data_IF_233710921347
#
_entry.id   IF_233710921347
#
_cell.length_a   1.000
_cell.length_b   1.000
_cell.length_c   1.000
_cell.angle_alpha   90.00
_cell.angle_beta   90.00
_cell.angle_gamma   90.00
#
_symmetry.space_group_name_H-M   'P 1'
#
loop_
_entity.id
_entity.type
_entity.pdbx_description
1 polymer ?
#
# COMPACT_ATOMS: atom_id res chain seq x y z
N UNK A 1 5.61 -55.57 7.16
CA UNK A 1 5.17 -54.41 6.49
C UNK A 1 4.28 -53.50 7.02
N UNK A 2 4.83 -52.32 7.45
CA UNK A 2 3.60 -51.50 8.26
C UNK A 2 3.98 -50.39 7.33
N UNK A 3 2.88 -49.52 7.16
CA UNK A 3 2.12 -48.82 6.35
C UNK A 3 3.13 -47.39 7.32
N UNK A 4 4.47 -47.04 6.67
CA UNK A 4 4.93 -45.58 7.02
C UNK A 4 3.67 -44.35 6.46
N UNK A 5 3.49 -43.81 7.27
CA UNK A 5 2.68 -42.34 7.46
C UNK A 5 3.42 -41.64 6.11
N UNK A 6 2.99 -42.11 5.45
CA UNK A 6 3.26 -40.77 4.21
C UNK A 6 3.01 -39.51 3.81
N UNK A 7 2.01 -39.31 4.70
CA UNK A 7 1.79 -37.69 4.50
C UNK A 7 2.60 -36.86 6.05
N UNK A 8 3.09 -37.66 6.69
CA UNK A 8 4.16 -37.37 7.09
C UNK A 8 5.40 -36.46 7.10
N UNK A 9 5.95 -37.69 6.17
CA UNK A 9 6.70 -37.35 4.72
C UNK A 9 6.88 -36.51 3.76
N UNK A 10 5.52 -36.22 3.15
CA UNK A 10 5.41 -34.68 2.36
C UNK A 10 5.30 -33.42 2.80
N UNK A 11 4.93 -34.10 4.15
CA UNK A 11 4.52 -32.60 5.27
C UNK A 11 6.40 -31.73 5.11
N UNK A 12 6.68 -32.53 5.67
CA UNK A 12 8.15 -32.07 5.98
C UNK A 12 9.36 -31.78 4.73
N UNK A 13 9.00 -32.16 3.55
CA UNK A 13 9.50 -31.78 2.28
C UNK A 13 9.16 -30.74 1.37
N UNK A 14 8.24 -30.35 1.65
CA UNK A 14 7.47 -29.24 1.35
C UNK A 14 8.05 -27.72 2.03
N UNK A 15 8.48 -27.53 3.70
CA UNK A 15 9.10 -26.85 4.02
C UNK A 15 10.73 -26.28 3.79
N UNK A 16 11.00 -27.39 3.70
CA UNK A 16 12.69 -26.97 2.81
C UNK A 16 12.92 -26.75 1.82
N UNK A 17 12.14 -26.35 0.67
CA UNK A 17 12.00 -26.35 -0.80
C UNK A 17 11.80 -24.54 -0.67
N UNK A 18 11.68 -23.86 0.35
CA UNK A 18 11.29 -22.20 0.21
C UNK A 18 12.96 -21.35 0.48
N UNK A 19 13.85 -21.44 0.86
CA UNK A 19 15.12 -20.67 1.47
C UNK A 19 16.17 -21.08 0.72
N UNK A 20 16.01 -21.62 -0.40
CA UNK A 20 17.23 -20.97 -1.38
C UNK A 20 16.91 -20.78 -2.96
N UNK A 21 15.91 -19.75 -2.79
CA UNK A 21 15.23 -18.90 -4.41
C UNK A 21 15.82 -17.98 -4.65
N UNK A 22 16.76 -17.73 -4.97
CA UNK A 22 17.34 -16.47 -6.11
C UNK A 22 16.62 -16.54 -7.00
N UNK A 23 16.02 -15.58 -7.40
CA UNK A 23 14.61 -14.85 -8.19
C UNK A 23 14.31 -15.91 -8.94
N UNK A 24 13.19 -16.06 -9.39
CA UNK A 24 12.15 -16.78 -10.68
C UNK A 24 11.37 -17.67 -10.06
N UNK A 25 10.79 -17.64 -8.66
CA UNK A 25 9.60 -18.44 -8.27
C UNK A 25 8.37 -17.72 -8.36
N UNK A 26 8.39 -16.09 -8.73
CA UNK A 26 7.16 -15.40 -9.00
C UNK A 26 6.84 -15.67 -10.54
N UNK A 27 8.12 -15.99 -11.37
CA UNK A 27 7.59 -16.04 -12.86
C UNK A 27 6.58 -17.00 -13.65
N UNK A 28 6.19 -18.24 -12.24
CA UNK A 28 5.44 -19.13 -12.85
C UNK A 28 4.34 -19.29 -11.94
N UNK A 29 3.38 -18.13 -11.54
CA UNK A 29 2.21 -18.21 -11.12
C UNK A 29 1.67 -17.25 -12.04
N UNK A 30 2.16 -16.33 -12.62
CA UNK A 30 1.55 -15.35 -13.45
C UNK A 30 1.34 -16.13 -15.20
N UNK A 31 2.05 -17.12 -15.33
CA UNK A 31 1.07 -17.78 -17.16
C UNK A 31 0.22 -18.54 -16.71
N UNK A 32 -0.43 -18.71 -16.33
CA UNK A 32 -2.44 -18.94 -16.31
C UNK A 32 -2.78 -19.37 -15.29
N UNK A 33 -2.42 -17.97 -14.30
CA UNK A 33 -3.95 -18.09 -12.84
C UNK A 33 -4.90 -17.32 -14.01
N UNK A 34 -6.58 -17.85 -14.34
CA UNK A 34 -7.20 -17.14 -14.97
C UNK A 34 -7.77 -16.62 -13.84
N UNK A 35 -8.23 -15.55 -14.23
CA UNK A 35 -9.37 -14.61 -12.72
C UNK A 35 -9.94 -15.30 -11.73
N UNK A 36 -11.21 -16.43 -12.77
CA UNK A 36 -11.57 -17.34 -12.25
C UNK A 36 -11.33 -17.92 -10.81
N UNK A 37 -10.10 -18.34 -11.10
CA UNK A 37 -9.59 -19.08 -9.93
C UNK A 37 -8.59 -18.18 -9.52
N UNK A 38 -8.51 -17.20 -9.05
CA UNK A 38 -7.34 -15.94 -8.45
C UNK A 38 -8.43 -15.76 -7.58
N UNK A 39 -9.90 -15.43 -7.72
CA UNK A 39 -10.80 -14.66 -7.58
C UNK A 39 -11.52 -15.98 -6.13
N UNK A 40 -11.43 -17.24 -6.61
CA UNK A 40 -11.84 -18.23 -6.07
C UNK A 40 -10.86 -18.37 -4.84
N UNK A 41 -9.59 -18.35 -4.97
CA UNK A 41 -8.43 -18.23 -3.83
C UNK A 41 -8.35 -16.93 -3.18
N UNK A 42 -8.23 -16.01 -3.72
CA UNK A 42 -8.83 -14.89 -2.30
C UNK A 42 -10.18 -14.53 -2.06
N UNK A 43 -11.11 -15.19 -2.67
CA UNK A 43 -12.26 -14.97 -1.97
C UNK A 43 -12.40 -13.72 -2.39
N UNK A 44 -12.36 -13.04 -3.77
CA UNK A 44 -12.67 -11.55 -3.95
C UNK A 44 -12.59 -11.41 -5.36
N UNK A 45 -12.74 -10.19 -5.86
CA UNK A 45 -12.41 -10.12 -7.13
C UNK A 45 -11.25 -9.63 -7.48
N UNK A 46 -10.42 -10.17 -8.99
CA UNK A 46 -9.03 -9.77 -9.29
C UNK A 46 -9.66 -9.75 -10.79
N UNK A 47 -8.66 -8.94 -11.22
CA UNK A 47 -8.52 -8.31 -12.43
C UNK A 47 -7.24 -8.03 -12.39
N UNK A 48 -6.79 -9.02 -13.50
CA UNK A 48 -4.99 -9.43 -13.86
C UNK A 48 -5.36 -8.82 -15.24
N UNK A 49 -4.04 -7.18 -15.41
CA UNK A 49 -3.81 -6.70 -16.81
C UNK A 49 -2.51 -7.07 -17.17
N UNK A 50 -1.63 -6.55 -18.33
CA UNK A 50 -0.16 -6.60 -18.39
C UNK A 50 0.22 -5.43 -17.52
N UNK A 51 -0.21 -4.54 -17.12
CA UNK A 51 -0.07 -3.28 -16.55
C UNK A 51 -0.21 -3.46 -14.90
N UNK A 52 -0.58 -4.30 -14.16
CA UNK A 52 -1.15 -4.02 -12.68
C UNK A 52 -1.78 -5.58 -12.36
N UNK A 53 -1.91 -5.78 -11.11
CA UNK A 53 -3.32 -6.25 -10.80
C UNK A 53 -3.88 -5.11 -9.66
N UNK A 54 -5.40 -5.29 -9.91
CA UNK A 54 -6.54 -5.14 -9.50
C UNK A 54 -7.09 -6.45 -8.41
N UNK A 55 -7.60 -6.37 -7.02
CA UNK A 55 -8.04 -6.74 -6.10
C UNK A 55 -9.03 -6.29 -5.44
N UNK A 56 -10.45 -6.89 -5.37
CA UNK A 56 -11.22 -5.66 -4.46
C UNK A 56 -12.15 -7.01 -3.51
N UNK A 57 -12.06 -7.11 -2.48
CA UNK A 57 -12.54 -7.76 -1.47
C UNK A 57 -12.73 -6.83 0.27
N UNK A 58 -14.09 -7.24 0.57
CA UNK A 58 -14.67 -6.94 1.96
C UNK A 58 -14.51 -5.39 1.65
N UNK A 59 -14.97 -4.91 0.48
CA UNK A 59 -15.14 -3.17 1.18
C UNK A 59 -13.46 -2.31 0.79
N UNK A 60 -12.51 -3.81 0.59
CA UNK A 60 -11.04 -2.58 0.16
C UNK A 60 -10.58 -2.94 -1.10
N UNK A 61 -10.11 -2.08 -1.89
CA UNK A 61 -9.40 -2.14 -3.07
C UNK A 61 -7.73 -1.98 -2.92
N UNK A 62 -6.93 -2.67 -3.76
CA UNK A 62 -5.88 -3.31 -4.00
C UNK A 62 -5.67 -2.99 -5.29
N UNK A 63 -4.70 -2.24 -5.65
CA UNK A 63 -3.93 -2.00 -7.09
C UNK A 63 -2.61 -1.77 -6.97
N UNK A 64 -1.67 -2.56 -8.05
CA UNK A 64 -0.49 -2.13 -8.06
C UNK A 64 -0.08 -1.98 -9.57
N UNK A 65 0.63 -1.28 -9.84
CA UNK A 65 0.57 -1.04 -11.80
C UNK A 65 2.92 -0.32 -11.66
N UNK A 66 2.68 -0.13 -12.90
CA UNK A 66 4.14 0.65 -13.20
C UNK A 66 3.79 2.59 -13.02
N UNK A 67 2.47 2.67 -12.80
CA UNK A 67 1.63 4.51 -13.40
C UNK A 67 0.61 4.52 -12.95
N UNK A 68 -0.08 4.35 -11.50
CA UNK A 68 -1.29 4.40 -11.28
C UNK A 68 -1.91 5.93 -11.54
N UNK A 69 -3.06 6.06 -11.72
CA UNK A 69 -3.35 7.28 -11.24
C UNK A 69 -3.65 7.75 -9.70
N UNK A 70 -3.95 8.88 -9.51
CA UNK A 70 -3.94 9.33 -8.19
C UNK A 70 -5.43 9.16 -7.58
N UNK A 71 -5.35 8.62 -6.61
CA UNK A 71 -6.99 8.61 -5.79
C UNK A 71 -7.39 9.63 -5.50
N UNK A 72 -7.74 10.19 -6.12
CA UNK A 72 -8.70 11.46 -5.51
C UNK A 72 -9.41 11.73 -3.76
N UNK A 73 -10.67 10.69 -4.52
CA UNK A 73 -11.58 10.05 -3.69
C UNK A 73 -10.87 9.83 -1.82
N UNK A 74 -9.53 9.14 -2.07
CA UNK A 74 -9.77 8.19 -1.29
C UNK A 74 -8.30 9.26 0.10
N UNK A 75 -7.67 10.35 -1.26
CA UNK A 75 -6.89 10.79 -0.65
C UNK A 75 -7.49 12.28 -0.28
N UNK A 76 -8.36 12.86 -0.26
CA UNK A 76 -9.04 14.17 0.64
C UNK A 76 -8.50 15.36 -0.81
N UNK A 77 -8.10 16.38 0.41
CA UNK A 77 -7.28 17.50 -0.71
C UNK A 77 -5.67 17.13 -0.56
N UNK A 78 -4.84 16.47 -0.40
CA UNK A 78 -3.93 15.95 -0.51
C UNK A 78 -3.35 16.42 -2.17
N UNK A 79 -2.18 16.98 -2.53
CA UNK A 79 -1.97 17.16 -4.05
C UNK A 79 -0.96 15.19 -3.96
N UNK A 80 -1.07 15.45 -5.39
CA UNK A 80 -0.52 13.98 -5.86
C UNK A 80 1.02 14.62 -5.70
N UNK A 81 1.86 13.56 -5.52
CA UNK A 81 3.18 13.25 -5.35
C UNK A 81 3.76 13.55 -6.20
N UNK A 82 4.93 13.87 -6.79
CA UNK A 82 5.69 14.04 -7.93
C UNK A 82 6.59 12.83 -7.96
N UNK A 83 6.05 11.30 -8.12
CA UNK A 83 6.91 10.49 -8.48
C UNK A 83 6.09 9.24 -9.09
N UNK A 84 6.16 8.58 -9.60
CA UNK A 84 5.33 6.83 -10.19
C UNK A 84 4.60 6.42 -8.63
N UNK A 85 2.99 6.27 -9.06
CA UNK A 85 2.17 5.76 -7.96
C UNK A 85 2.51 4.28 -8.41
N UNK A 86 2.85 3.11 -7.66
CA UNK A 86 3.11 1.91 -7.37
C UNK A 86 2.06 0.91 -7.07
N UNK A 87 1.62 1.88 -5.57
CA UNK A 87 0.18 0.85 -5.33
C UNK A 87 -0.46 1.85 -4.46
N UNK A 88 -2.12 1.53 -5.17
CA UNK A 88 -3.06 1.91 -4.29
C UNK A 88 -3.77 1.16 -3.22
N UNK A 89 -3.77 0.84 -1.99
CA UNK A 89 -4.10 0.55 -0.82
C UNK A 89 -5.70 1.86 -0.38
N UNK A 90 -7.35 1.62 -1.10
CA UNK A 90 -7.94 2.01 -0.27
C UNK A 90 -9.32 1.33 0.24
N UNK A 91 -10.14 2.23 1.03
CA UNK A 91 -11.40 1.56 1.01
C UNK A 91 -12.51 2.31 0.39
N UNK A 92 -13.46 1.61 0.23
CA UNK A 92 -14.86 2.05 -0.98
C UNK A 92 -15.87 3.17 -0.46
N UNK A 93 -15.26 3.84 1.21
CA UNK A 93 -15.95 4.58 1.23
C UNK A 93 -14.91 5.97 1.61
N UNK A 94 -14.30 5.91 0.99
CA UNK A 94 -13.39 7.18 0.46
C UNK A 94 -12.85 7.96 1.99
N UNK A 95 -12.74 7.26 2.70
CA UNK A 95 -12.36 7.83 3.85
C UNK A 95 -10.92 7.29 4.55
N UNK A 96 -10.33 7.31 3.45
CA UNK A 96 -8.84 6.74 3.65
C UNK A 96 -8.06 6.30 2.60
N UNK A 97 -7.03 6.20 2.74
CA UNK A 97 -6.00 5.74 1.53
C UNK A 97 -4.35 5.29 1.93
N UNK A 98 -3.96 4.35 1.16
CA UNK A 98 -2.50 4.56 1.14
C UNK A 98 -1.94 4.45 -0.28
N UNK A 99 -0.89 4.57 -0.53
CA UNK A 99 -0.31 5.08 -1.89
C UNK A 99 0.95 4.78 -1.95
N UNK A 100 1.49 3.85 -2.42
CA UNK A 100 3.04 3.53 -2.09
C UNK A 100 3.54 4.24 -4.25
N UNK A 101 4.60 5.22 -3.63
CA UNK A 101 5.36 5.65 -4.48
C UNK A 101 7.05 5.42 -4.98
N UNK A 102 7.19 5.58 -6.41
CA UNK A 102 8.60 5.26 -6.30
C UNK A 102 8.90 6.78 -7.17
N UNK A 103 10.91 6.98 -7.67
CA UNK A 103 11.21 7.86 -8.24
C UNK A 103 10.94 9.52 -8.11
N UNK A 104 10.65 9.16 -6.34
CA UNK A 104 10.53 11.09 -6.15
C UNK A 104 12.21 11.49 -5.47
N UNK A 105 12.09 12.66 -6.18
CA UNK A 105 13.32 13.11 -5.91
C UNK A 105 13.30 13.87 -4.16
N UNK A 106 14.45 13.72 -3.67
CA UNK A 106 14.44 14.40 -2.21
C UNK A 106 14.05 16.07 -2.09
N UNK A 107 14.56 16.67 -3.02
CA UNK A 107 13.43 18.12 -3.45
C UNK A 107 12.04 18.16 -3.34
N UNK A 108 11.58 17.49 -3.85
CA UNK A 108 9.91 17.20 -4.08
C UNK A 108 9.75 16.71 -3.11
N UNK A 109 10.41 15.82 -2.46
CA UNK A 109 9.58 15.25 -1.26
C UNK A 109 9.78 15.80 0.25
N UNK A 110 10.80 16.91 0.48
CA UNK A 110 10.58 18.01 1.20
C UNK A 110 9.83 19.00 1.01
N UNK A 111 9.52 19.45 -0.45
CA UNK A 111 8.63 20.23 -0.65
C UNK A 111 7.14 19.70 -0.35
N UNK A 112 7.13 18.71 -0.93
CA UNK A 112 5.83 17.40 -0.38
C UNK A 112 5.15 17.98 1.32
N UNK A 113 6.37 17.78 2.22
CA UNK A 113 6.24 18.05 3.33
C UNK A 113 5.85 19.68 4.00
N UNK A 114 6.72 20.17 2.98
CA UNK A 114 6.03 21.73 3.58
C UNK A 114 4.72 22.02 2.80
N UNK A 115 4.28 21.32 1.17
CA UNK A 115 2.65 21.30 1.63
C UNK A 115 1.73 21.03 2.62
N UNK A 116 2.19 19.85 3.02
CA UNK A 116 1.28 19.15 4.20
C UNK A 116 1.08 19.92 5.46
N UNK A 117 2.31 21.00 5.39
CA UNK A 117 1.80 22.17 6.77
C UNK A 117 1.28 22.87 6.28
N UNK A 118 1.21 23.66 5.12
CA UNK A 118 0.67 24.53 4.40
C UNK A 118 -1.13 24.66 4.41
N UNK A 119 -1.62 23.12 3.93
CA UNK A 119 -2.24 22.52 3.90
C UNK A 119 -3.11 22.45 5.89
N UNK A 120 -2.57 22.34 6.45
CA UNK A 120 -2.55 23.10 8.40
C UNK A 120 -2.38 21.24 8.83
N UNK A 121 -1.84 19.92 8.22
CA UNK A 121 -1.59 19.01 8.49
C UNK A 121 -0.49 19.44 9.53
N UNK A 122 -0.72 19.14 11.02
CA UNK A 122 0.76 19.94 12.26
C UNK A 122 0.46 19.30 13.39
N UNK A 123 0.83 19.55 14.33
CA UNK A 123 0.83 18.66 15.88
C UNK A 123 1.37 17.05 15.51
N UNK A 124 1.84 16.70 14.50
CA UNK A 124 2.77 15.25 14.38
C UNK A 124 4.21 15.47 14.96
N UNK A 125 4.69 14.16 14.13
CA UNK A 125 6.10 13.33 14.21
C UNK A 125 6.80 14.25 12.85
N UNK A 126 7.85 14.70 13.46
CA UNK A 126 8.94 15.01 11.92
C UNK A 126 10.29 14.57 12.36
N UNK A 127 10.29 13.52 11.48
CA UNK A 127 12.01 12.59 11.16
C UNK A 127 12.33 13.19 10.21
N UNK A 128 13.50 13.57 9.95
CA UNK A 128 14.77 13.53 8.75
C UNK A 128 16.07 13.59 9.15
N UNK A 129 16.56 12.62 8.77
CA UNK A 129 17.97 11.80 8.91
C UNK A 129 18.71 11.39 7.67
N UNK A 130 19.82 10.65 8.14
CA UNK A 130 20.54 10.34 6.37
C UNK A 130 19.75 10.09 5.29
N UNK A 131 19.15 8.77 5.85
CA UNK A 131 18.10 7.82 5.35
C UNK A 131 16.70 7.88 4.68
N UNK A 132 16.13 8.74 5.84
CA UNK A 132 14.63 8.87 5.57
C UNK A 132 13.65 9.96 5.63
N UNK A 133 12.94 10.56 5.23
CA UNK A 133 11.97 11.89 5.94
C UNK A 133 10.89 10.99 6.26
N UNK A 134 9.87 11.20 7.06
CA UNK A 134 8.74 10.84 8.13
C UNK A 134 8.27 11.79 8.45
N UNK A 135 6.94 12.46 7.82
CA UNK A 135 6.25 13.13 8.32
C UNK A 135 4.84 13.01 8.75
N UNK A 136 4.07 13.18 9.71
CA UNK A 136 3.07 13.33 10.36
C UNK A 136 2.44 14.35 11.02
N UNK A 137 0.94 14.56 10.72
CA UNK A 137 0.22 15.80 11.46
C UNK A 137 -1.56 15.61 11.01
N UNK A 138 -2.12 16.15 11.66
CA UNK A 138 -3.37 16.43 12.17
C UNK A 138 -3.71 17.78 11.47
N UNK A 139 -4.88 17.84 10.75
CA UNK A 139 -5.73 19.41 10.47
C UNK A 139 -6.86 19.57 11.31
N UNK A 140 -7.53 20.83 11.03
CA UNK A 140 -8.29 21.59 12.21
C UNK A 140 -9.65 20.66 11.93
N UNK A 141 -9.69 20.16 10.64
CA UNK A 141 -10.93 18.86 10.65
C UNK A 141 -10.74 17.29 11.38
N UNK A 142 -9.48 17.27 11.60
CA UNK A 142 -9.10 15.96 12.62
C UNK A 142 -8.38 15.34 11.62
N UNK A 143 -8.28 15.42 10.38
CA UNK A 143 -7.78 14.15 9.05
C UNK A 143 -6.39 14.58 9.52
N UNK A 144 -6.03 13.19 9.43
CA UNK A 144 -4.50 12.28 9.33
C UNK A 144 -3.98 12.41 8.01
N UNK A 145 -2.75 12.96 8.05
CA UNK A 145 -1.94 12.23 7.22
C UNK A 145 -0.26 11.64 7.81
N UNK A 146 0.23 10.31 6.57
CA UNK A 146 1.44 10.06 7.25
C UNK A 146 1.81 10.00 5.71
N UNK A 147 3.26 10.36 5.55
CA UNK A 147 4.39 11.05 4.69
C UNK A 147 5.36 9.46 5.04
N UNK A 148 6.16 8.73 4.50
CA UNK A 148 7.45 8.58 4.63
C UNK A 148 8.09 8.75 3.14
N UNK A 149 9.38 8.57 3.07
CA UNK A 149 10.19 8.60 1.57
C UNK A 149 11.49 8.19 2.42
N UNK A 150 12.43 7.16 1.62
CA UNK A 150 13.66 6.84 1.68
C UNK A 150 14.49 7.52 0.92
N UNK A 151 15.56 8.17 1.27
CA UNK A 151 16.75 8.94 -0.03
C UNK A 151 17.25 8.05 -0.94
N UNK A 152 17.71 6.45 -0.41
CA UNK A 152 17.74 5.48 -1.50
C UNK A 152 16.96 4.54 -0.66
N UNK A 153 15.46 3.72 -1.62
CA UNK A 153 15.98 3.99 -3.02
C UNK A 153 14.98 4.93 -3.90
N UNK A 154 14.50 6.17 -3.07
CA UNK A 154 13.91 7.26 -3.79
C UNK A 154 12.10 6.75 -4.12
N UNK A 155 11.61 6.26 -2.66
CA UNK A 155 10.51 5.59 -2.53
C UNK A 155 9.78 5.95 -1.07
N UNK A 156 8.72 5.99 -1.28
CA UNK A 156 7.74 5.30 0.08
C UNK A 156 6.44 5.55 0.19
N UNK A 157 5.88 6.37 1.29
CA UNK A 157 4.30 6.09 0.90
C UNK A 157 3.52 7.17 1.86
N UNK A 158 2.26 7.29 1.25
CA UNK A 158 1.33 8.51 1.81
C UNK A 158 0.11 7.85 2.71
N UNK A 159 -0.10 7.91 3.43
CA UNK A 159 -1.17 7.17 4.40
C UNK A 159 -2.22 8.93 4.47
N UNK A 160 -3.45 8.52 4.21
CA UNK A 160 -4.56 9.17 4.43
C UNK A 160 -5.59 8.52 5.06
N UNK A 161 -6.29 9.66 6.62
CA UNK A 161 -6.99 9.06 6.79
C UNK A 161 -8.44 10.22 6.86
N UNK A 162 -9.10 10.38 7.04
CA UNK A 162 -10.78 11.59 6.81
C UNK A 162 -10.45 10.94 8.48
N UNK A 163 -10.97 11.82 9.51
CA UNK A 163 -11.64 11.97 10.88
C UNK A 163 -13.19 11.13 10.74
N UNK A 164 -13.73 11.10 9.70
CA UNK A 164 -14.99 10.72 9.52
C UNK A 164 -16.44 11.56 10.73
N UNK A 165 -17.60 11.39 10.21
CA UNK A 165 -18.45 12.19 11.37
C UNK A 165 -18.39 11.14 13.18
N UNK A 166 -17.31 10.27 13.64
CA UNK A 166 -16.49 9.68 14.63
C UNK A 166 -16.88 11.14 15.47
N UNK A 167 -16.41 11.90 15.10
CA UNK A 167 -15.42 13.38 15.91
C UNK A 167 -16.85 13.59 16.93
N UNK A 168 -18.07 13.31 16.69
CA UNK A 168 -19.45 14.22 17.65
C UNK A 168 -19.89 13.34 18.34
N UNK A 169 -19.56 11.73 18.63
CA UNK A 169 -19.89 11.17 19.83
C UNK A 169 -19.98 10.55 20.84
N UNK A 170 -18.51 11.49 21.37
CA UNK A 170 -17.95 11.50 22.80
C UNK A 170 -18.04 12.44 23.61
N UNK A 171 -18.97 13.49 23.01
CA UNK A 171 -19.53 14.51 24.09
C UNK A 171 -20.52 14.73 24.51
N UNK A 172 -21.39 13.57 24.93
CA UNK A 172 -22.23 13.18 25.91
C UNK A 172 -22.13 12.09 26.91
#
# INVERSE_FOLDING_TARGET
>A
MKRANIGVLILTTVIVLSLNGCGSVQDKIAEKATEGIAEKAVGGNVDITDDGIKIQKDGVNYETGKELEWPKDSMGDLPEPKGNISVILNADTGKGGTVAYNEMSLEDAKAYVEKLKELGYKDGMSISDTDMISYSGKNSRGDSVMFTYSISPKEGSIMFKSAGDDANVLGQ
#
